data_IF_707532057056
#
_entry.id   IF_707532057056
#
_cell.length_a   1.000
_cell.length_b   1.000
_cell.length_c   1.000
_cell.angle_alpha   90.00
_cell.angle_beta   90.00
_cell.angle_gamma   90.00
#
_symmetry.space_group_name_H-M   'P 1'
#
loop_
_entity.id
_entity.type
_entity.pdbx_description
1 polymer ?
#
# COMPACT_ATOMS: atom_id res chain seq x y z
N UNK A 1 -11.83 -4.36 -5.69
CA UNK A 1 -11.11 -4.54 -4.44
C UNK A 1 -11.05 -6.21 -3.98
N UNK A 2 -10.08 -6.30 -3.10
CA UNK A 2 -10.22 -8.08 -2.92
C UNK A 2 -10.84 -7.74 -1.72
N UNK A 3 -12.21 -8.08 -1.05
CA UNK A 3 -12.77 -8.13 0.06
C UNK A 3 -12.77 -9.37 0.84
N UNK A 4 -12.34 -10.79 0.02
CA UNK A 4 -11.52 -12.08 0.63
C UNK A 4 -10.79 -12.13 1.67
N UNK A 5 -9.90 -11.03 1.70
CA UNK A 5 -8.47 -11.27 2.08
C UNK A 5 -8.09 -10.00 3.00
N UNK A 6 -7.23 -10.16 3.88
CA UNK A 6 -6.59 -9.21 4.78
C UNK A 6 -5.26 -8.63 4.52
N UNK A 7 -5.06 -7.37 5.08
CA UNK A 7 -3.67 -7.08 4.67
C UNK A 7 -2.55 -7.63 5.74
N UNK A 8 -2.74 -8.48 6.65
CA UNK A 8 -1.90 -10.13 7.64
C UNK A 8 -1.68 -10.87 6.01
N UNK A 9 -2.24 -11.03 5.28
CA UNK A 9 -1.70 -12.19 4.19
C UNK A 9 -1.28 -11.39 3.43
N UNK A 10 -0.71 -10.09 3.20
CA UNK A 10 0.31 -9.67 2.19
C UNK A 10 1.31 -9.42 2.62
N UNK A 11 2.60 -10.47 1.79
CA UNK A 11 4.23 -10.33 2.13
C UNK A 11 4.61 -9.08 2.12
N UNK A 12 5.07 -8.08 2.56
CA UNK A 12 5.61 -7.32 2.69
C UNK A 12 6.89 -7.24 1.65
N UNK A 13 7.65 -6.67 0.86
CA UNK A 13 8.78 -6.84 0.27
C UNK A 13 10.04 -6.06 0.75
N UNK A 14 11.01 -6.72 1.09
CA UNK A 14 12.38 -6.25 1.86
C UNK A 14 13.12 -6.01 0.95
N UNK A 15 13.62 -4.63 0.82
CA UNK A 15 14.56 -4.34 -0.25
C UNK A 15 16.16 -4.07 0.25
N UNK A 16 16.92 -4.08 -0.28
CA UNK A 16 18.32 -4.15 -0.42
C UNK A 16 18.61 -2.57 0.56
N UNK A 17 20.04 -2.76 1.10
CA UNK A 17 20.59 -2.03 1.98
C UNK A 17 21.07 -0.43 1.21
N UNK A 18 21.30 -0.55 0.23
CA UNK A 18 22.04 0.50 -0.77
C UNK A 18 20.88 1.74 -0.80
N UNK A 19 19.79 1.29 -0.96
CA UNK A 19 18.54 2.47 -1.04
C UNK A 19 18.71 3.09 0.53
N UNK A 20 19.03 3.13 1.39
CA UNK A 20 19.21 3.18 2.54
C UNK A 20 20.77 4.19 2.88
N UNK A 21 21.11 3.34 2.42
CA UNK A 21 22.93 3.59 2.28
C UNK A 21 23.38 4.82 1.92
N UNK A 22 22.79 4.92 0.34
CA UNK A 22 23.28 5.72 -0.52
C UNK A 22 22.38 6.47 -0.96
N UNK A 23 22.31 7.81 -1.45
CA UNK A 23 21.57 8.93 -2.22
C UNK A 23 22.75 9.30 -3.24
N UNK A 24 22.47 8.54 -4.95
CA UNK A 24 23.17 8.60 -5.43
C UNK A 24 24.60 8.16 -5.18
N UNK A 25 25.42 8.92 -5.58
CA UNK A 25 27.14 8.34 -5.27
C UNK A 25 27.27 9.07 -3.63
N UNK A 26 26.56 9.43 -2.87
CA UNK A 26 26.57 9.73 -1.28
C UNK A 26 26.41 8.55 -0.70
N UNK A 27 27.66 8.00 0.32
CA UNK A 27 27.27 7.46 1.36
C UNK A 27 26.53 8.03 2.34
N UNK A 28 25.31 7.62 2.97
CA UNK A 28 24.80 8.18 4.20
C UNK A 28 24.51 7.54 5.71
N UNK A 29 24.85 6.00 5.40
CA UNK A 29 25.09 4.55 6.52
C UNK A 29 26.29 4.40 6.43
N UNK A 30 26.78 4.23 7.40
CA UNK A 30 28.44 3.56 7.61
C UNK A 30 28.33 2.13 6.97
N UNK A 31 29.04 1.44 6.36
CA UNK A 31 29.42 0.12 5.83
C UNK A 31 29.19 -0.32 7.47
N UNK A 32 28.54 -1.79 7.42
CA UNK A 32 28.33 -2.65 8.58
C UNK A 32 27.24 -2.50 9.35
N UNK A 33 26.82 -1.15 9.48
CA UNK A 33 24.95 -0.80 9.57
C UNK A 33 24.32 -1.27 9.05
N UNK A 34 23.42 -2.13 10.32
CA UNK A 34 21.88 -3.11 9.30
C UNK A 34 20.89 -2.03 9.55
N UNK A 35 20.52 -2.40 8.59
CA UNK A 35 18.73 -1.63 8.28
C UNK A 35 17.70 -2.30 7.83
N UNK A 36 16.91 -1.98 7.82
CA UNK A 36 15.26 -2.80 7.84
C UNK A 36 14.59 -1.60 6.62
N UNK A 37 14.18 -2.63 5.55
CA UNK A 37 14.11 -1.61 4.09
C UNK A 37 12.43 -2.14 3.90
N UNK A 38 11.74 -2.32 4.25
CA UNK A 38 10.08 -2.61 4.17
C UNK A 38 9.80 -1.43 2.89
N UNK A 39 9.40 -2.31 1.87
CA UNK A 39 9.09 -1.27 0.51
C UNK A 39 7.71 -0.84 0.50
N UNK A 40 6.66 -1.43 1.53
CA UNK A 40 5.55 -1.37 1.58
C UNK A 40 5.31 -0.83 3.39
N UNK A 41 3.98 -0.76 3.27
CA UNK A 41 2.95 -0.58 4.65
C UNK A 41 2.26 -0.07 4.24
N UNK A 42 0.85 -0.89 5.51
CA UNK A 42 -0.71 -0.89 5.40
C UNK A 42 -0.85 0.32 5.76
N UNK A 43 -2.10 0.67 5.16
CA UNK A 43 -2.66 2.08 5.86
C UNK A 43 -4.15 1.89 6.16
N UNK A 44 -4.72 1.52 7.14
CA UNK A 44 -6.35 1.29 7.67
C UNK A 44 -7.16 1.81 7.10
N UNK A 45 -8.03 1.51 6.82
CA UNK A 45 -9.06 1.85 5.77
C UNK A 45 -10.08 2.97 6.39
N UNK A 46 -10.22 3.36 7.55
CA UNK A 46 -10.63 4.34 8.74
C UNK A 46 -9.72 5.47 9.02
N UNK A 47 -8.33 5.23 8.14
CA UNK A 47 -7.41 6.90 7.76
C UNK A 47 -7.80 7.05 6.41
N UNK A 48 -8.48 6.56 5.67
CA UNK A 48 -8.49 7.09 4.11
C UNK A 48 -10.31 7.73 3.87
N UNK A 49 -10.06 9.08 3.64
CA UNK A 49 -11.04 9.39 2.94
C UNK A 49 -11.75 9.27 1.94
N UNK A 50 -11.39 8.89 1.21
CA UNK A 50 -11.89 8.79 -0.49
C UNK A 50 -10.67 7.65 -1.31
N UNK A 51 -11.31 6.85 -2.14
CA UNK A 51 -10.59 5.86 -2.70
C UNK A 51 -10.76 6.76 -4.27
N UNK A 52 -10.28 6.56 -4.95
CA UNK A 52 -10.63 7.50 -6.61
C UNK A 52 -10.35 6.29 -7.43
N UNK A 53 -11.25 5.86 -8.31
CA UNK A 53 -10.95 4.92 -9.07
C UNK A 53 -12.04 5.26 -10.31
N UNK A 54 -11.67 4.34 -11.65
CA UNK A 54 -12.04 4.94 -12.78
C UNK A 54 -13.77 4.87 -13.33
N UNK A 55 -14.60 4.12 -11.93
CA UNK A 55 -15.95 4.61 -12.17
C UNK A 55 -16.61 5.13 -11.35
N UNK A 56 -15.85 6.31 -10.82
CA UNK A 56 -15.99 7.15 -9.85
C UNK A 56 -15.29 7.03 -8.13
N UNK A 57 -15.81 8.00 -7.76
CA UNK A 57 -14.93 7.93 -5.61
C UNK A 57 -15.51 7.30 -5.17
N UNK A 58 -15.13 6.82 -4.10
CA UNK A 58 -15.54 5.92 -3.04
C UNK A 58 -15.24 6.48 -1.86
N UNK A 59 -16.04 6.64 -0.76
CA UNK A 59 -16.11 6.96 0.57
C UNK A 59 -16.57 6.21 1.46
N UNK A 60 -15.85 6.23 2.73
CA UNK A 60 -16.66 5.73 4.07
C UNK A 60 -18.56 5.74 3.76
N UNK A 61 -19.07 4.69 4.65
CA UNK A 61 -18.56 3.75 4.90
C UNK A 61 -17.96 2.56 4.01
N UNK A 62 -16.58 2.31 3.46
CA UNK A 62 -16.14 1.58 2.20
C UNK A 62 -16.97 0.15 2.14
N UNK A 63 -17.83 -0.40 2.94
CA UNK A 63 -18.61 -1.34 2.84
C UNK A 63 -19.46 -1.56 1.94
N UNK A 64 -20.39 -0.28 1.99
CA UNK A 64 -21.14 0.48 1.12
C UNK A 64 -21.02 0.33 -0.21
N UNK A 65 -19.30 1.72 -0.62
CA UNK A 65 -19.15 2.17 -1.91
C UNK A 65 -18.29 0.97 -2.64
N UNK A 66 -17.91 -0.47 -1.85
CA UNK A 66 -16.97 -1.22 -2.46
C UNK A 66 -18.19 -2.32 -3.41
N UNK A 67 -19.47 -2.59 -2.54
CA UNK A 67 -20.66 -3.19 -3.47
C UNK A 67 -20.95 -2.48 -4.63
N UNK A 68 -20.49 -0.82 -5.11
CA UNK A 68 -20.72 -0.54 -6.05
C UNK A 68 -19.79 -1.22 -7.65
N UNK A 69 -18.68 -1.26 -6.98
CA UNK A 69 -17.53 -1.87 -7.77
C UNK A 69 -17.49 -3.42 -8.16
N UNK A 70 -18.27 -4.24 -7.32
CA UNK A 70 -18.89 -5.91 -7.59
C UNK A 70 -20.27 -5.90 -8.16
N UNK A 71 -20.92 -4.64 -8.25
CA UNK A 71 -21.88 -5.11 -9.18
C UNK A 71 -22.12 -4.61 -10.67
N UNK A 72 -20.52 -4.02 -10.92
CA UNK A 72 -19.90 -3.80 -12.11
C UNK A 72 -20.19 -4.67 -13.65
N UNK A 73 -20.75 -5.90 -13.54
CA UNK A 73 -21.76 -5.91 -14.93
C UNK A 73 -22.09 -4.98 -15.70
N UNK A 74 -22.01 -4.06 -16.49
CA UNK A 74 -22.43 -3.16 -16.98
C UNK A 74 -22.98 -3.88 -18.72
N UNK A 75 -23.45 -4.04 -18.96
CA UNK A 75 -24.11 -4.45 -20.39
C UNK A 75 -23.04 -3.75 -21.13
#
# INVERSE_FOLDING_TARGET
>A
FDLARTEKEITVEERGRDELAYCGDRMLAPDGVAVRNYAFDATPLDLVDAIITEIGVLRPPYARSFQLVGKGGIP
#
